data_IF_423301877017
#
_entry.id   IF_423301877017
#
_cell.length_a   1.000
_cell.length_b   1.000
_cell.length_c   1.000
_cell.angle_alpha   90.00
_cell.angle_beta   90.00
_cell.angle_gamma   90.00
#
_symmetry.space_group_name_H-M   'P 1'
#
loop_
_entity.id
_entity.type
_entity.pdbx_description
1 polymer ?
#
# COMPACT_ATOMS: atom_id res chain seq x y z
N UNK A 1 -26.57 -22.22 -25.86
CA UNK A 1 -25.63 -22.11 -25.44
C UNK A 1 -25.47 -21.71 -24.45
N UNK A 2 -25.81 -22.42 -23.19
CA UNK A 2 -25.97 -21.36 -21.92
C UNK A 2 -24.28 -22.19 -20.91
N UNK A 3 -24.60 -23.45 -21.14
CA UNK A 3 -23.56 -24.52 -20.26
C UNK A 3 -22.10 -24.18 -20.42
N UNK A 4 -21.30 -23.23 -21.95
CA UNK A 4 -19.67 -22.78 -22.46
C UNK A 4 -19.87 -21.77 -21.40
N UNK A 5 -20.76 -20.91 -20.77
CA UNK A 5 -20.63 -19.59 -20.26
C UNK A 5 -20.74 -20.24 -19.01
N UNK A 6 -20.97 -20.64 -18.15
CA UNK A 6 -21.03 -21.22 -16.54
C UNK A 6 -19.39 -21.67 -16.67
N UNK A 7 -18.88 -22.68 -17.23
CA UNK A 7 -17.84 -23.54 -17.12
C UNK A 7 -16.93 -22.76 -17.34
N UNK A 8 -16.65 -21.04 -18.21
CA UNK A 8 -15.85 -20.00 -18.60
C UNK A 8 -15.50 -19.16 -16.99
N UNK A 9 -16.86 -19.11 -16.45
CA UNK A 9 -17.13 -18.93 -15.34
C UNK A 9 -16.08 -19.23 -14.27
N UNK A 10 -16.36 -20.48 -13.89
CA UNK A 10 -15.95 -21.18 -13.11
C UNK A 10 -14.19 -21.78 -12.96
N UNK A 11 -13.85 -21.42 -14.48
CA UNK A 11 -11.90 -21.50 -14.24
C UNK A 11 -11.61 -20.03 -14.52
N UNK A 12 -12.38 -18.94 -15.26
CA UNK A 12 -11.76 -17.77 -14.97
C UNK A 12 -11.46 -17.08 -13.98
N UNK A 13 -12.78 -17.18 -12.87
CA UNK A 13 -12.94 -16.35 -11.66
C UNK A 13 -11.70 -17.22 -10.33
N UNK A 14 -11.53 -18.56 -10.60
CA UNK A 14 -11.07 -18.88 -9.33
C UNK A 14 -9.08 -18.88 -10.10
N UNK A 15 -9.03 -18.70 -11.34
CA UNK A 15 -7.75 -18.51 -11.67
C UNK A 15 -7.30 -17.06 -11.58
N UNK A 16 -7.90 -16.27 -11.94
CA UNK A 16 -7.63 -14.93 -11.89
C UNK A 16 -7.58 -14.65 -10.07
N UNK A 17 -8.44 -15.30 -9.05
CA UNK A 17 -8.06 -15.24 -7.55
C UNK A 17 -6.73 -15.89 -7.60
N UNK A 18 -6.31 -16.69 -7.88
CA UNK A 18 -5.32 -17.66 -7.82
C UNK A 18 -3.81 -16.74 -8.12
N UNK A 19 -3.85 -16.10 -8.96
CA UNK A 19 -2.66 -15.28 -9.95
C UNK A 19 -2.50 -13.83 -9.03
N UNK A 20 -3.72 -13.42 -8.46
CA UNK A 20 -3.53 -12.43 -7.50
C UNK A 20 -2.90 -12.44 -6.62
N UNK A 21 -3.73 -13.80 -5.92
CA UNK A 21 -3.15 -14.09 -4.16
C UNK A 21 -1.94 -14.37 -4.19
N UNK A 22 -1.69 -15.34 -5.25
CA UNK A 22 -0.32 -16.34 -5.27
C UNK A 22 0.45 -15.14 -5.43
N UNK A 23 0.70 -13.79 -6.35
CA UNK A 23 1.43 -12.63 -6.61
C UNK A 23 1.38 -11.77 -5.04
N UNK A 24 0.44 -11.79 -4.27
CA UNK A 24 0.53 -10.58 -3.19
C UNK A 24 1.45 -11.72 -1.84
N UNK A 25 1.38 -13.42 -2.34
CA UNK A 25 1.75 -14.13 -1.16
C UNK A 25 3.47 -14.46 -1.36
N UNK A 26 3.73 -14.21 -3.03
CA UNK A 26 5.00 -14.51 -3.71
C UNK A 26 5.63 -12.89 -3.03
N UNK A 27 5.09 -11.96 -3.42
CA UNK A 27 5.39 -10.78 -2.36
C UNK A 27 5.64 -10.45 -1.36
N UNK A 28 4.73 -11.35 -0.41
CA UNK A 28 5.21 -11.26 0.89
C UNK A 28 6.16 -11.65 1.27
N UNK A 29 6.52 -13.05 0.64
CA UNK A 29 7.86 -13.94 0.71
C UNK A 29 9.21 -13.58 0.58
N UNK A 30 8.99 -12.23 -0.22
CA UNK A 30 10.17 -11.60 -1.04
C UNK A 30 10.64 -10.82 0.05
N UNK A 31 9.39 -9.88 0.47
CA UNK A 31 9.05 -8.86 1.15
C UNK A 31 9.87 -9.52 2.89
N UNK A 32 9.21 -10.45 3.38
CA UNK A 32 9.90 -11.19 4.52
C UNK A 32 11.66 -11.58 4.83
N UNK A 33 11.83 -12.54 3.57
CA UNK A 33 12.80 -12.60 3.17
C UNK A 33 13.93 -12.42 2.84
N UNK A 34 13.52 -11.44 1.94
CA UNK A 34 14.67 -10.36 0.67
C UNK A 34 14.36 -9.12 0.63
N UNK A 35 14.51 -8.20 1.66
CA UNK A 35 13.50 -6.58 1.85
C UNK A 35 14.86 -5.97 1.19
N UNK A 36 15.62 -6.15 1.02
CA UNK A 36 16.85 -5.36 0.11
C UNK A 36 16.80 -5.38 -1.05
N UNK A 37 15.92 -6.45 -1.79
CA UNK A 37 15.83 -6.45 -3.45
C UNK A 37 14.29 -6.46 -3.30
N UNK A 38 13.50 -5.57 -3.13
CA UNK A 38 12.03 -5.14 -2.98
C UNK A 38 11.89 -3.60 -2.80
N UNK A 39 11.11 -2.48 -3.82
CA UNK A 39 10.73 -1.35 -3.55
C UNK A 39 10.09 -0.80 -1.94
N UNK A 40 9.56 -1.58 -1.27
CA UNK A 40 9.05 -0.91 -0.06
C UNK A 40 9.95 -1.31 0.65
N UNK A 41 11.44 -2.79 0.74
CA UNK A 41 12.93 -2.29 1.50
C UNK A 41 13.46 -1.47 1.32
N UNK A 42 13.64 -0.68 0.29
CA UNK A 42 14.34 0.46 -0.54
C UNK A 42 13.89 1.55 0.04
N UNK A 43 12.57 1.90 -0.19
CA UNK A 43 11.67 2.71 0.71
C UNK A 43 11.92 3.15 2.43
N UNK A 44 11.64 1.73 2.69
CA UNK A 44 12.15 1.55 3.73
C UNK A 44 13.73 1.75 4.80
N UNK A 45 14.51 1.89 3.60
CA UNK A 45 15.81 2.21 3.83
C UNK A 45 15.85 4.12 3.74
N UNK A 46 15.40 4.47 2.95
CA UNK A 46 15.01 5.91 2.43
C UNK A 46 14.42 6.63 3.92
N UNK A 47 13.78 5.94 4.40
CA UNK A 47 12.94 6.64 5.46
C UNK A 47 13.89 6.75 6.67
N UNK A 48 14.11 5.78 7.27
CA UNK A 48 15.45 5.30 7.93
C UNK A 48 16.33 6.09 7.90
N UNK A 49 17.04 6.49 6.67
CA UNK A 49 17.90 7.73 5.97
C UNK A 49 17.02 8.83 6.81
N UNK A 50 16.27 9.49 6.32
CA UNK A 50 15.54 10.31 6.46
C UNK A 50 14.92 10.14 7.93
N UNK A 51 15.12 9.60 8.77
CA UNK A 51 14.44 9.75 10.32
C UNK A 51 15.96 10.33 10.92
N UNK A 52 17.05 9.09 10.61
CA UNK A 52 18.43 9.71 10.89
C UNK A 52 18.73 10.71 11.19
N UNK A 53 18.36 11.62 9.77
CA UNK A 53 18.82 13.11 9.69
C UNK A 53 17.68 14.11 10.10
N UNK A 54 16.71 13.95 9.92
CA UNK A 54 15.46 15.01 10.94
C UNK A 54 16.06 14.56 12.57
N UNK A 55 16.49 13.58 13.04
CA UNK A 55 16.57 14.01 14.50
C UNK A 55 18.29 14.33 14.71
N UNK A 56 18.81 14.52 14.17
CA UNK A 56 20.44 15.13 14.40
C UNK A 56 19.39 16.78 13.99
N UNK A 57 18.72 17.15 13.31
CA UNK A 57 19.06 18.54 13.30
C UNK A 57 18.22 19.47 14.29
N UNK A 58 18.18 20.49 14.70
CA UNK A 58 17.94 21.48 16.00
C UNK A 58 16.64 21.52 15.85
N UNK A 59 15.49 21.44 16.86
CA UNK A 59 13.76 21.55 17.11
C UNK A 59 13.59 22.51 16.14
N UNK A 60 14.15 23.95 15.68
CA UNK A 60 13.75 24.96 14.79
C UNK A 60 13.71 24.54 13.50
N UNK A 61 14.83 23.37 12.90
CA UNK A 61 14.53 23.17 11.36
C UNK A 61 13.69 22.05 11.11
N UNK A 62 13.17 21.40 11.67
CA UNK A 62 12.07 20.34 12.06
C UNK A 62 11.07 20.51 11.06
N UNK A 63 10.69 21.51 11.28
CA UNK A 63 9.22 22.02 9.93
C UNK A 63 9.14 21.29 9.11
N UNK A 64 10.18 21.04 8.19
CA UNK A 64 10.05 20.54 6.52
C UNK A 64 9.54 18.86 7.17
N UNK A 65 9.99 18.07 8.59
CA UNK A 65 9.52 17.28 8.91
C UNK A 65 8.50 16.87 8.89
N UNK A 66 7.57 17.59 9.76
CA UNK A 66 6.51 17.96 9.76
C UNK A 66 5.26 18.16 8.82
N UNK A 67 5.76 19.19 7.77
CA UNK A 67 5.47 19.04 6.79
C UNK A 67 4.90 17.87 5.70
N UNK A 68 6.27 17.49 5.53
CA UNK A 68 6.39 15.84 5.29
C UNK A 68 4.99 14.92 5.30
N UNK A 69 5.08 14.69 6.90
CA UNK A 69 4.28 13.87 7.61
C UNK A 69 3.19 14.28 7.95
N UNK A 70 3.04 15.69 7.69
CA UNK A 70 1.56 16.33 8.07
C UNK A 70 0.70 15.95 6.09
N UNK A 71 1.67 16.02 5.23
CA UNK A 71 1.17 15.79 3.73
C UNK A 71 1.01 14.38 3.71
N UNK A 72 1.56 13.16 3.97
CA UNK A 72 1.13 11.97 4.17
C UNK A 72 -0.26 11.91 4.77
N UNK A 73 -0.47 11.79 6.10
CA UNK A 73 -1.38 11.92 6.86
C UNK A 73 -2.82 12.38 6.32
N UNK A 74 -2.67 13.63 5.58
CA UNK A 74 -3.90 14.17 4.81
C UNK A 74 -3.96 13.26 3.34
N UNK A 75 -3.37 12.72 2.92
CA UNK A 75 -3.35 11.87 1.57
C UNK A 75 -4.02 10.32 2.44
N UNK A 76 -3.54 9.96 3.48
CA UNK A 76 -4.28 8.57 4.25
C UNK A 76 -5.20 8.99 4.31
N UNK A 77 -5.63 10.13 4.97
CA UNK A 77 -7.19 10.32 5.52
C UNK A 77 -8.04 10.60 4.28
N UNK A 78 -8.03 11.17 3.13
CA UNK A 78 -7.95 11.43 2.21
C UNK A 78 -8.82 10.13 1.52
N UNK A 79 -7.72 9.05 0.73
CA UNK A 79 -8.18 7.62 0.43
C UNK A 79 -8.71 7.13 1.27
N UNK A 80 -8.80 7.07 2.85
CA UNK A 80 -9.50 6.74 3.49
C UNK A 80 -10.89 6.66 3.51
N UNK A 81 -11.67 8.24 3.25
CA UNK A 81 -12.50 8.75 3.24
C UNK A 81 -12.95 8.24 1.58
N UNK A 82 -12.49 7.84 0.43
CA UNK A 82 -12.46 7.44 -0.55
C UNK A 82 -13.40 6.23 -0.39
N UNK A 83 -12.62 5.02 0.06
CA UNK A 83 -12.66 4.09 0.77
C UNK A 83 -13.92 4.11 1.29
N UNK A 84 -14.14 4.82 2.21
CA UNK A 84 -15.11 4.47 3.22
C UNK A 84 -16.98 4.96 2.09
N UNK A 85 -16.57 6.06 1.96
CA UNK A 85 -18.07 6.36 0.75
C UNK A 85 -17.69 5.37 -0.41
N UNK A 86 -17.07 4.65 -1.00
CA UNK A 86 -17.46 3.56 -1.93
C UNK A 86 -17.76 2.37 -1.07
N UNK A 87 -17.39 2.08 0.27
CA UNK A 87 -17.83 0.75 0.87
C UNK A 87 -19.66 1.78 0.95
N UNK A 88 -19.91 2.71 1.49
CA UNK A 88 -21.09 3.15 2.29
C UNK A 88 -22.03 3.48 0.77
N UNK A 89 -21.73 3.44 -0.90
CA UNK A 89 -22.19 3.45 -1.97
C UNK A 89 -22.58 2.43 -2.35
N UNK A 90 -21.37 1.52 -1.96
CA UNK A 90 -21.92 0.07 -2.53
C UNK A 90 -23.03 -0.86 -1.31
N UNK A 91 -23.39 -0.60 -0.20
CA UNK A 91 -24.10 -0.76 0.89
C UNK A 91 -25.18 -0.26 0.67
N UNK A 92 -25.43 1.05 0.43
CA UNK A 92 -26.68 1.52 0.14
C UNK A 92 -27.49 1.29 -1.64
N UNK A 93 -26.74 0.69 -2.39
CA UNK A 93 -26.71 0.26 -3.55
C UNK A 93 -27.82 -1.39 -3.12
N UNK A 94 -27.13 -2.54 -2.55
CA UNK A 94 -27.46 -3.53 -2.35
C UNK A 94 -28.82 -3.43 -1.14
N UNK A 95 -28.77 -2.46 -0.55
CA UNK A 95 -30.13 -2.09 0.31
C UNK A 95 -31.23 -1.66 -0.23
N UNK A 96 -30.95 -1.08 -1.49
CA UNK A 96 -32.08 -0.45 -2.30
C UNK A 96 -32.51 -1.73 -3.47
N UNK A 97 -33.46 -2.21 -3.33
CA UNK A 97 -34.37 -3.47 -4.02
C UNK A 97 -34.42 -3.42 -5.23
N UNK A 98 -34.29 -1.85 -5.63
CA UNK A 98 -35.24 -1.41 -7.41
C UNK A 98 -34.39 -1.10 -8.09
N UNK A 99 -34.12 -2.75 -8.77
CA UNK A 99 -33.68 -3.01 -10.11
C UNK A 99 -32.24 -2.50 -10.27
N UNK A 100 -31.44 -3.35 -10.15
CA UNK A 100 -30.02 -3.60 -10.39
C UNK A 100 -30.42 -3.40 -11.54
N UNK A 101 -29.41 -2.33 -12.19
CA UNK A 101 -29.42 -1.70 -13.42
C UNK A 101 -28.04 -2.25 -14.07
N UNK A 102 -27.48 -2.95 -13.59
CA UNK A 102 -26.56 -3.49 -14.48
C UNK A 102 -27.27 -5.04 -14.69
N UNK A 103 -28.06 -5.72 -14.34
CA UNK A 103 -28.73 -7.24 -14.30
C UNK A 103 -29.83 -6.80 -16.00
N UNK A 104 -29.85 -5.38 -16.16
CA UNK A 104 -30.26 -5.41 -17.34
C UNK A 104 -29.11 -5.66 -18.63
N UNK A 105 -29.20 -6.52 -19.37
CA UNK A 105 -28.33 -6.88 -20.68
C UNK A 105 -26.44 -6.71 -21.11
N UNK A 106 -26.35 -6.17 -19.82
CA UNK A 106 -24.56 -5.79 -19.51
C UNK A 106 -24.09 -6.74 -19.32
N UNK A 107 -24.16 -7.39 -18.57
CA UNK A 107 -23.15 -8.29 -17.74
C UNK A 107 -23.05 -9.95 -18.41
N UNK A 108 -21.68 -9.97 -18.89
CA UNK A 108 -21.42 -11.20 -19.35
C UNK A 108 -21.05 -12.29 -18.20
N UNK A 109 -21.53 -13.26 -17.73
CA UNK A 109 -21.08 -14.20 -16.84
C UNK A 109 -22.75 -14.70 -15.46
N UNK A 110 -22.06 -15.64 -15.25
CA UNK A 110 -23.53 -16.18 -13.76
C UNK A 110 -24.18 -14.74 -13.06
N UNK A 111 -25.41 -14.51 -13.59
CA UNK A 111 -25.61 -13.74 -12.79
C UNK A 111 -26.96 -14.24 -11.60
N UNK A 112 -26.65 -15.28 -10.66
CA UNK A 112 -27.17 -15.83 -9.87
C UNK A 112 -27.52 -15.32 -8.62
N UNK A 113 -28.64 -14.68 -8.18
CA UNK A 113 -28.45 -13.95 -7.04
C UNK A 113 -27.30 -14.13 -5.65
N UNK A 114 -26.79 -15.56 -5.48
CA UNK A 114 -25.94 -16.01 -4.58
C UNK A 114 -24.58 -14.85 -5.06
N UNK A 115 -24.34 -15.34 -6.74
CA UNK A 115 -23.36 -15.25 -7.01
C UNK A 115 -23.05 -13.57 -7.03
N UNK A 116 -24.00 -12.69 -7.09
CA UNK A 116 -24.03 -11.25 -7.53
C UNK A 116 -23.79 -10.56 -5.54
N UNK A 117 -24.07 -11.43 -4.96
CA UNK A 117 -24.24 -11.14 -3.32
C UNK A 117 -22.29 -12.00 -2.89
N UNK A 118 -22.09 -12.59 -3.73
CA UNK A 118 -20.39 -12.89 -3.51
C UNK A 118 -19.43 -11.25 -3.78
N UNK A 119 -20.18 -10.61 -5.11
CA UNK A 119 -18.95 -9.90 -6.03
C UNK A 119 -19.20 -8.48 -4.76
N UNK A 120 -20.80 -8.37 -4.63
CA UNK A 120 -20.51 -7.02 -3.44
C UNK A 120 -20.23 -7.02 -2.33
N UNK A 121 -20.22 -8.53 -1.57
CA UNK A 121 -19.63 -8.15 -0.05
C UNK A 121 -18.09 -8.13 -0.25
N UNK A 122 -17.24 -9.50 -1.04
CA UNK A 122 -16.15 -9.19 -1.51
C UNK A 122 -15.33 -8.07 -1.66
N UNK A 123 -15.86 -7.20 -2.67
CA UNK A 123 -15.49 -5.83 -2.94
C UNK A 123 -15.62 -4.77 -1.41
N UNK A 124 -17.08 -4.64 -0.82
CA UNK A 124 -16.82 -3.99 0.44
C UNK A 124 -16.02 -4.53 1.55
N UNK A 125 -15.87 -5.58 1.49
CA UNK A 125 -14.24 -5.82 2.79
C UNK A 125 -13.02 -5.92 2.28
N UNK A 126 -13.03 -5.57 0.94
CA UNK A 126 -11.86 -4.76 0.25
C UNK A 126 -11.58 -3.51 0.27
N UNK A 127 -12.42 -2.97 0.47
CA UNK A 127 -12.93 -1.54 0.70
C UNK A 127 -13.15 -1.07 1.75
N UNK A 128 -13.45 -1.64 3.02
CA UNK A 128 -13.16 -1.67 4.60
C UNK A 128 -12.27 -1.96 4.74
N UNK A 129 -10.89 -2.77 4.13
CA UNK A 129 -9.45 -3.03 4.34
C UNK A 129 -8.76 -1.99 4.29
N UNK A 130 -9.10 -1.28 2.73
CA UNK A 130 -7.68 -0.15 2.69
C UNK A 130 -8.57 0.93 3.59
N UNK A 131 -9.58 1.23 3.66
CA UNK A 131 -9.92 2.11 4.62
C UNK A 131 -9.34 1.96 6.08
N UNK A 132 -9.40 0.93 6.40
CA UNK A 132 -8.34 0.70 7.60
C UNK A 132 -7.22 0.70 7.51
N UNK A 133 -6.72 0.26 6.80
CA UNK A 133 -4.72 0.28 6.53
C UNK A 133 -5.02 1.68 6.27
N UNK A 134 -5.38 2.77 6.06
CA UNK A 134 -5.02 3.97 5.89
C UNK A 134 -5.60 5.30 7.01
N UNK A 135 -6.57 4.60 7.49
CA UNK A 135 -6.31 5.35 9.23
C UNK A 135 -5.71 4.45 10.17
N UNK A 136 -4.94 3.06 10.10
CA UNK A 136 -3.72 3.23 10.29
C UNK A 136 -2.38 3.55 10.29
N UNK A 137 -2.31 4.02 8.81
CA UNK A 137 -1.19 4.68 8.14
C UNK A 137 -1.37 6.14 8.61
N UNK A 138 -2.48 6.62 9.18
CA UNK A 138 -2.17 8.59 9.31
C UNK A 138 -2.40 8.39 10.70
N UNK A 139 -2.49 7.05 11.92
CA UNK A 139 -2.22 7.13 12.92
C UNK A 139 -0.93 7.02 13.39
N UNK A 140 -0.03 6.32 12.77
CA UNK A 140 1.65 6.15 13.04
C UNK A 140 2.00 7.22 12.22
N UNK A 141 2.02 7.92 11.49
CA UNK A 141 2.11 9.62 10.84
C UNK A 141 1.82 10.51 11.88
N UNK A 142 0.77 10.14 12.73
CA UNK A 142 0.62 11.32 13.90
C UNK A 142 1.32 10.88 15.45
N UNK A 143 1.47 9.83 15.32
CA UNK A 143 2.73 9.40 16.29
C UNK A 143 4.14 9.82 15.88
N UNK A 144 4.23 9.65 15.16
CA UNK A 144 5.89 9.76 14.53
C UNK A 144 5.86 11.52 14.56
N UNK A 145 4.84 12.03 14.28
CA UNK A 145 4.54 13.92 14.62
C UNK A 145 5.13 14.20 16.03
N UNK A 146 4.36 13.59 17.25
CA UNK A 146 4.45 13.54 18.30
C UNK A 146 5.75 13.02 18.66
N UNK A 147 6.15 12.21 18.31
CA UNK A 147 8.05 11.90 18.81
C UNK A 147 8.71 12.97 18.47
N UNK A 148 8.90 13.09 17.35
CA UNK A 148 9.73 14.64 16.43
C UNK A 148 9.26 15.87 17.03
N UNK A 149 8.16 15.95 17.65
CA UNK A 149 8.51 17.81 18.61
C UNK A 149 8.11 17.31 19.69
N UNK A 150 8.58 16.20 20.31
CA UNK A 150 8.43 16.01 22.04
C UNK A 150 9.76 16.98 22.35
N UNK A 151 9.24 18.07 23.19
CA UNK A 151 10.50 18.62 24.00
C UNK A 151 11.12 18.20 24.66
N UNK A 152 12.66 18.03 25.24
CA UNK A 152 13.16 17.74 26.08
C UNK A 152 13.43 16.34 26.46
N UNK A 153 13.36 15.83 25.71
CA UNK A 153 13.13 13.82 25.60
C UNK A 153 14.06 13.38 24.63
N UNK A 154 15.17 12.26 25.26
CA UNK A 154 15.82 11.37 24.78
C UNK A 154 14.99 10.41 23.85
N UNK A 155 14.25 11.01 23.02
CA UNK A 155 14.01 10.22 22.33
C UNK A 155 14.49 8.62 21.54
N UNK A 156 14.63 7.64 21.37
CA UNK A 156 15.64 6.47 20.54
C UNK A 156 14.94 6.85 19.05
N UNK A 157 16.29 7.22 18.17
CA UNK A 157 15.80 7.16 16.58
C UNK A 157 14.85 5.92 16.25
N UNK A 158 15.02 4.79 17.15
CA UNK A 158 14.52 3.26 16.38
C UNK A 158 13.37 4.12 16.51
N UNK A 159 12.55 4.57 17.71
CA UNK A 159 11.28 4.55 18.13
C UNK A 159 10.47 5.77 16.64
N UNK A 160 11.23 6.70 16.65
CA UNK A 160 10.26 7.30 14.93
C UNK A 160 10.83 6.81 14.08
N UNK A 161 11.83 5.91 13.38
CA UNK A 161 12.05 4.99 12.39
C UNK A 161 10.71 3.92 12.31
N UNK A 162 10.43 3.15 13.61
CA UNK A 162 9.36 2.34 13.49
C UNK A 162 7.85 2.87 13.43
N UNK A 163 7.95 3.85 13.70
CA UNK A 163 6.43 4.58 13.70
C UNK A 163 6.55 5.17 12.15
N UNK A 164 7.24 5.68 11.30
CA UNK A 164 7.26 6.02 10.05
C UNK A 164 7.57 5.02 9.35
N UNK A 165 8.11 3.94 9.37
CA UNK A 165 7.74 2.59 8.73
C UNK A 165 6.67 1.72 8.75
N UNK A 166 6.50 1.59 9.55
CA UNK A 166 4.81 1.24 9.94
C UNK A 166 3.73 1.73 9.24
N UNK A 167 3.49 3.48 9.29
CA UNK A 167 2.95 4.48 8.51
C UNK A 167 2.99 4.08 7.05
N UNK A 168 4.28 3.70 6.80
CA UNK A 168 4.35 3.36 5.41
C UNK A 168 3.84 1.94 4.76
N UNK A 169 4.72 1.35 5.33
CA UNK A 169 3.66 -0.36 5.67
C UNK A 169 2.47 -0.24 5.62
N UNK A 170 1.29 0.57 6.25
CA UNK A 170 -0.06 0.17 5.84
C UNK A 170 -0.21 1.03 5.18
N UNK A 171 0.14 2.39 4.69
CA UNK A 171 -0.43 2.77 3.16
C UNK A 171 -0.21 2.05 1.72
N UNK A 172 0.92 1.54 1.67
CA UNK A 172 1.12 0.15 0.77
C UNK A 172 0.55 -0.69 0.63
N UNK A 173 -0.06 -1.50 2.09
CA UNK A 173 -1.35 -2.14 2.19
C UNK A 173 -2.50 -1.91 1.71
N UNK A 174 -3.09 -0.99 2.11
CA UNK A 174 -4.01 -0.11 1.09
C UNK A 174 -4.26 0.14 0.14
N UNK A 175 -3.08 0.51 -0.62
CA UNK A 175 -2.98 1.03 -2.23
C UNK A 175 -3.05 -0.82 -2.80
N UNK A 176 -2.63 -1.79 -2.23
CA UNK A 176 -2.98 -2.79 -2.54
C UNK A 176 -4.20 -3.24 -2.69
N UNK A 177 -4.49 -3.73 -1.61
CA UNK A 177 -6.42 -3.97 -1.00
C UNK A 177 -7.38 -2.99 -2.49
N UNK A 178 -6.69 -1.39 -2.76
CA UNK A 178 -7.78 -0.89 -3.85
C UNK A 178 -7.32 -1.44 -5.09
N UNK A 179 -5.68 -1.71 -5.25
CA UNK A 179 -5.41 -2.66 -6.77
C UNK A 179 -6.69 -3.76 -6.52
N UNK A 180 -6.91 -4.39 -5.96
CA UNK A 180 -7.50 -5.83 -5.75
C UNK A 180 -9.31 -5.65 -5.46
N UNK A 181 -9.44 -4.56 -5.12
CA UNK A 181 -11.01 -4.23 -5.07
C UNK A 181 -11.21 -3.72 -6.82
N UNK A 182 -10.01 -3.04 -7.51
CA UNK A 182 -10.47 -2.84 -8.66
C UNK A 182 -10.78 -4.59 -9.70
N UNK A 183 -10.05 -4.75 -9.70
CA UNK A 183 -10.19 -6.54 -9.99
C UNK A 183 -11.53 -7.22 -10.10
N UNK A 184 -11.92 -6.51 -8.56
CA UNK A 184 -13.51 -7.01 -8.24
C UNK A 184 -14.40 -6.27 -8.63
N UNK A 185 -13.91 -4.99 -8.63
CA UNK A 185 -14.99 -3.89 -9.48
C UNK A 185 -15.62 -4.68 -10.99
N UNK A 186 -14.33 -4.94 -11.87
CA UNK A 186 -14.28 -5.42 -13.25
C UNK A 186 -15.12 -6.67 -13.91
N UNK A 187 -14.95 -7.46 -12.01
CA UNK A 187 -15.56 -9.01 -12.25
C UNK A 187 -17.16 -8.48 -12.70
N UNK A 188 -17.95 -7.50 -11.86
CA UNK A 188 -19.13 -7.03 -12.22
C UNK A 188 -19.62 -7.26 -13.89
N UNK A 189 -18.47 -6.44 -15.01
CA UNK A 189 -18.43 -6.76 -15.81
C UNK A 189 -18.44 -8.21 -16.88
N UNK A 190 -17.81 -9.15 -16.10
CA UNK A 190 -17.69 -10.44 -16.47
C UNK A 190 -16.21 -10.93 -15.49
N UNK A 191 -16.23 -12.01 -16.14
CA UNK A 191 -14.78 -13.23 -15.71
C UNK A 191 -13.55 -12.77 -16.72
N UNK A 192 -14.49 -12.36 -17.85
CA UNK A 192 -12.97 -12.34 -18.95
C UNK A 192 -12.29 -10.73 -18.83
N UNK A 193 -12.60 -9.66 -18.46
CA UNK A 193 -12.56 -8.33 -17.52
C UNK A 193 -11.66 -8.78 -16.60
N UNK A 194 -12.20 -9.22 -15.63
CA UNK A 194 -11.54 -9.64 -14.49
C UNK A 194 -10.15 -10.27 -14.04
N UNK A 195 -10.08 -11.44 -15.41
CA UNK A 195 -8.83 -11.99 -15.92
C UNK A 195 -7.81 -11.54 -16.18
N UNK A 196 -8.32 -10.45 -17.56
CA UNK A 196 -7.46 -9.61 -18.31
C UNK A 196 -6.66 -8.80 -16.79
N UNK A 197 -8.09 -8.10 -16.09
CA UNK A 197 -7.06 -6.94 -15.05
C UNK A 197 -6.56 -7.87 -14.34
N UNK A 198 -6.81 -8.94 -13.95
CA UNK A 198 -5.85 -9.41 -12.99
C UNK A 198 -3.97 -9.73 -13.33
N UNK A 199 -4.34 -10.32 -14.95
CA UNK A 199 -3.43 -10.27 -15.35
C UNK A 199 -2.26 -8.90 -15.29
N UNK A 200 -2.94 -8.16 -16.19
CA UNK A 200 -1.87 -6.75 -16.10
C UNK A 200 -2.07 -6.09 -14.88
N UNK A 201 -2.97 -6.23 -13.67
CA UNK A 201 -2.37 -5.75 -12.28
C UNK A 201 -0.76 -6.47 -12.21
N UNK A 202 -0.94 -7.69 -12.31
CA UNK A 202 0.11 -8.75 -11.63
C UNK A 202 1.68 -7.92 -12.37
N UNK A 203 1.20 -7.90 -14.02
CA UNK A 203 2.49 -6.99 -14.51
C UNK A 203 2.95 -5.78 -14.30
N UNK A 204 2.03 -4.80 -14.05
CA UNK A 204 2.16 -3.67 -13.12
C UNK A 204 2.52 -3.74 -11.89
N UNK A 205 2.03 -4.15 -11.07
CA UNK A 205 2.95 -4.97 -9.67
C UNK A 205 4.31 -5.27 -9.73
N UNK A 206 4.58 -6.25 -10.73
CA UNK A 206 6.17 -6.60 -10.87
C UNK A 206 6.54 -5.42 -11.60
N UNK A 207 6.54 -4.39 -11.86
CA UNK A 207 7.39 -3.65 -12.84
C UNK A 207 7.10 -2.41 -11.72
N UNK A 208 6.47 -2.41 -10.76
CA UNK A 208 6.35 -1.26 -9.71
C UNK A 208 7.36 -2.29 -8.40
N UNK A 209 7.33 -2.98 -8.37
CA UNK A 209 7.70 -4.23 -7.32
C UNK A 209 9.62 -4.45 -7.28
N UNK A 210 9.82 -4.52 -8.46
CA UNK A 210 10.70 -4.62 -9.02
C UNK A 210 11.82 -3.53 -9.10
N UNK A 211 12.94 -3.45 -8.06
CA UNK A 211 13.14 -2.37 -8.01
C UNK A 211 14.60 -2.72 -8.79
N UNK A 212 15.20 -2.07 -10.32
CA UNK A 212 16.04 -2.25 -10.98
C UNK A 212 17.55 -1.12 -11.11
N UNK A 213 16.82 -0.22 -10.05
CA UNK A 213 17.72 0.75 -9.82
C UNK A 213 18.94 0.77 -8.45
N UNK A 214 20.09 0.44 -8.34
CA UNK A 214 21.39 0.55 -7.60
C UNK A 214 20.88 1.21 -5.74
N UNK A 215 21.29 0.56 -4.85
CA UNK A 215 20.50 1.46 -3.60
C UNK A 215 21.56 2.65 -3.64
N UNK A 216 20.73 3.95 -3.29
CA UNK A 216 21.88 5.20 -2.97
C UNK A 216 22.10 4.94 -1.61
N UNK A 217 23.08 5.02 -1.93
CA UNK A 217 24.43 4.91 -0.50
C UNK A 217 24.13 6.05 -0.04
N UNK A 218 23.49 6.36 1.23
CA UNK A 218 23.60 7.20 2.06
C UNK A 218 24.53 7.39 2.98
N UNK A 219 25.49 8.50 2.80
CA UNK A 219 26.57 8.61 3.47
C UNK A 219 26.23 8.53 5.40
N UNK A 220 26.51 7.70 5.71
CA UNK A 220 26.47 7.60 7.44
C UNK A 220 27.19 9.06 8.23
N UNK A 221 26.88 10.02 8.68
CA UNK A 221 27.31 11.37 9.69
C UNK A 221 28.54 10.83 10.41
N UNK A 222 28.83 9.67 10.31
CA UNK A 222 29.94 9.80 11.53
C UNK A 222 31.68 9.13 10.95
N UNK A 223 31.91 9.44 9.77
CA UNK A 223 32.79 9.32 9.42
C UNK A 223 33.14 10.58 8.49
N UNK A 224 33.82 11.53 9.37
CA UNK A 224 35.18 12.03 8.59
C UNK A 224 36.12 11.16 8.68
N UNK A 225 37.34 11.24 7.20
CA UNK A 225 38.30 10.81 7.35
C UNK A 225 39.51 11.47 8.50
N UNK A 226 39.41 10.79 9.41
CA UNK A 226 41.06 11.43 9.95
C UNK A 226 41.97 12.16 9.42
N UNK A 227 41.91 13.60 9.16
CA UNK A 227 43.23 14.37 9.14
C UNK A 227 44.69 13.74 9.79
N UNK A 228 45.02 13.04 8.80
CA UNK A 228 46.54 12.63 9.20
C UNK A 228 47.03 14.09 9.53
N UNK A 229 47.38 14.46 11.11
CA UNK A 229 47.96 15.59 11.53
C UNK A 229 49.49 14.31 12.09
N UNK A 230 49.88 13.87 11.12
CA UNK A 230 51.46 13.04 11.04
C UNK A 230 51.99 14.26 11.23
N UNK A 231 53.73 14.71 12.23
CA UNK A 231 54.52 15.61 12.90
C UNK A 231 55.02 15.31 11.62
N UNK A 232 55.73 16.50 11.05
CA UNK A 232 57.33 16.60 10.67
C UNK A 232 57.78 17.86 11.52
N UNK A 233 58.42 17.47 12.86
CA UNK A 233 59.05 18.11 13.44
C UNK A 233 60.58 17.31 13.22
N UNK A 234 61.68 17.92 12.73
CA UNK A 234 63.29 17.17 12.60
C UNK A 234 63.45 16.39 11.94
N UNK A 235 64.33 16.98 10.56
CA UNK A 235 65.48 16.64 9.67
C UNK A 235 65.58 17.85 9.24
#
# INVERSE_FOLDING_TARGET
>A
MVFQKEHLDLVLVPSALIIMVGYHLFFLYRYLNLPHNTVIGFENNDKKAWVDRIMQLDKKEVGTALTVLSSNISAATSLSSVSLTLSSLIGAWIANDNKNIFQSKMIYGDTRPATMSIKYISLLICFLLAFSCFIQSARYFIHANYLITTPDSDIPVQNVELAVIRGGDFWSLGLRALYFAINLLLWFFGPIPMFATSVVMVVLLHYLDSNTTPLHRHRSPGKQPEKKVDEQIIG
#
